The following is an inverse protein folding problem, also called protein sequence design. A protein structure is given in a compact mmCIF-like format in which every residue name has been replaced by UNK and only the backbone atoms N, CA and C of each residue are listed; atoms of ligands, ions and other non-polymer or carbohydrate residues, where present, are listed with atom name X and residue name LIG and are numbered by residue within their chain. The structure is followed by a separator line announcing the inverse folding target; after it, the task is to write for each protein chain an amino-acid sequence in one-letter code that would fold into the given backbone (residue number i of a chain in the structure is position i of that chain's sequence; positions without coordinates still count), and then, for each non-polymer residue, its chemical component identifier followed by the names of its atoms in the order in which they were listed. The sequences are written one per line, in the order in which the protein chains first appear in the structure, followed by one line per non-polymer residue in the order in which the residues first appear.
data_IF_542133708312
#
_entry.id   IF_542133708312
#
_cell.length_a   1.000
_cell.length_b   1.000
_cell.length_c   1.000
_cell.angle_alpha   90.00
_cell.angle_beta   90.00
_cell.angle_gamma   90.00
#
_symmetry.space_group_name_H-M   'P 1'
#
loop_
_entity.id
_entity.type
_entity.pdbx_description
1 polymer ?
#
# COMPACT_ATOMS: atom_id res chain seq x y z
N UNK A 1 -33.91 -43.13 3.48
CA UNK A 1 -33.05 -42.49 3.06
C UNK A 1 -32.46 -40.50 3.81
N UNK A 2 -30.84 -41.25 4.13
CA UNK A 2 -30.45 -40.19 4.93
C UNK A 2 -29.90 -39.19 3.86
N UNK A 3 -30.30 -38.13 3.72
CA UNK A 3 -29.45 -36.68 3.18
C UNK A 3 -28.57 -36.37 4.30
N UNK A 4 -27.32 -36.74 3.74
CA UNK A 4 -26.16 -36.15 4.49
C UNK A 4 -25.93 -34.25 3.86
N UNK A 5 -26.31 -33.19 4.80
CA UNK A 5 -25.99 -32.21 4.30
C UNK A 5 -24.32 -32.08 4.39
N UNK A 6 -23.40 -31.85 3.63
CA UNK A 6 -21.81 -31.65 4.00
C UNK A 6 -21.86 -29.92 3.93
N UNK A 7 -21.48 -29.34 5.04
CA UNK A 7 -21.25 -28.01 5.12
C UNK A 7 -20.15 -27.52 4.22
N UNK A 8 -20.38 -27.16 3.24
CA UNK A 8 -19.47 -26.56 2.49
C UNK A 8 -18.78 -25.12 3.26
N UNK A 9 -18.05 -25.29 3.61
CA UNK A 9 -16.83 -24.41 4.09
C UNK A 9 -16.34 -23.70 3.82
N UNK A 10 -16.68 -22.57 3.46
CA UNK A 10 -16.27 -21.25 2.95
C UNK A 10 -14.78 -20.87 3.05
N UNK A 11 -13.44 -21.45 2.92
CA UNK A 11 -12.33 -21.29 3.49
C UNK A 11 -11.99 -20.17 2.92
N UNK A 12 -12.02 -18.69 3.76
CA UNK A 12 -11.36 -17.14 3.27
C UNK A 12 -9.93 -17.80 2.89
N UNK A 13 -9.97 -17.38 1.68
CA UNK A 13 -7.82 -16.84 1.58
C UNK A 13 -7.72 -16.01 2.38
N UNK A 14 -6.34 -16.54 2.64
CA UNK A 14 -5.69 -16.06 4.00
C UNK A 14 -5.19 -14.26 3.24
N UNK A 15 -6.03 -13.45 3.93
CA UNK A 15 -5.34 -11.93 3.55
C UNK A 15 -3.98 -11.63 3.76
N UNK A 16 -3.16 -11.31 2.48
CA UNK A 16 -2.06 -11.43 2.75
C UNK A 16 -1.70 -9.91 3.62
N UNK A 17 -0.94 -10.19 4.88
CA UNK A 17 -0.88 -8.57 5.50
C UNK A 17 -0.35 -8.15 4.92
N UNK A 18 -0.55 -6.77 3.87
CA UNK A 18 0.24 -6.10 3.62
C UNK A 18 1.07 -4.77 4.81
N UNK A 19 2.59 -5.78 4.36
CA UNK A 19 3.36 -4.75 5.68
C UNK A 19 3.03 -3.38 5.95
N UNK A 20 2.00 -3.03 6.67
CA UNK A 20 1.40 -1.55 6.59
C UNK A 20 2.81 -0.57 7.22
N UNK A 21 3.78 0.49 6.96
CA UNK A 21 4.56 1.28 7.15
C UNK A 21 4.10 2.61 7.66
N UNK A 22 4.12 2.80 9.00
CA UNK A 22 3.80 4.43 9.13
C UNK A 22 4.79 5.36 9.39
N UNK A 23 4.37 6.53 8.85
CA UNK A 23 5.83 7.55 8.81
C UNK A 23 4.89 9.25 9.85
N UNK A 24 5.82 9.75 9.95
CA UNK A 24 5.37 11.38 10.56
C UNK A 24 5.55 12.03 9.26
N UNK A 25 5.57 13.72 10.04
CA UNK A 25 5.34 14.67 8.75
C UNK A 25 6.96 14.81 8.08
N UNK A 26 7.78 14.22 8.50
CA UNK A 26 9.10 14.06 7.84
C UNK A 26 9.32 12.76 7.21
N UNK A 27 8.25 12.38 6.67
CA UNK A 27 8.98 10.90 6.16
C UNK A 27 9.64 9.80 6.96
N UNK A 28 9.76 10.33 8.54
CA UNK A 28 10.68 8.75 9.31
C UNK A 28 9.49 7.78 9.66
N UNK A 29 9.97 6.89 9.92
CA UNK A 29 9.24 5.81 10.53
C UNK A 29 8.86 5.89 12.10
N UNK A 30 7.66 5.57 12.03
CA UNK A 30 7.21 5.92 13.46
C UNK A 30 5.82 4.81 13.99
N UNK A 31 5.77 4.62 15.24
CA UNK A 31 4.40 3.86 15.31
C UNK A 31 3.22 4.39 15.01
N UNK A 32 1.78 3.58 14.62
CA UNK A 32 0.39 3.76 14.66
C UNK A 32 0.51 4.99 15.01
N UNK A 33 0.39 5.09 16.07
CA UNK A 33 -0.46 6.32 16.93
C UNK A 33 0.47 7.38 16.77
N UNK A 34 1.31 7.76 16.33
CA UNK A 34 2.10 9.03 15.76
C UNK A 34 2.41 9.07 14.39
N UNK A 35 1.52 8.28 13.52
CA UNK A 35 1.70 8.76 12.27
C UNK A 35 1.00 9.59 11.44
N UNK A 36 1.49 10.50 10.60
CA UNK A 36 0.73 11.60 9.70
C UNK A 36 0.78 10.72 7.70
N UNK A 37 1.45 9.41 8.01
CA UNK A 37 1.04 8.36 6.68
C UNK A 37 1.34 7.28 7.12
N UNK A 38 0.63 6.45 6.17
CA UNK A 38 1.36 5.09 6.25
C UNK A 38 1.11 4.07 4.75
N UNK A 39 1.23 3.81 4.33
CA UNK A 39 1.69 2.88 3.53
C UNK A 39 2.25 1.36 3.36
N UNK A 40 2.32 0.68 2.23
CA UNK A 40 2.70 -0.33 1.65
C UNK A 40 3.43 -0.57 0.47
N UNK A 41 3.98 -1.78 0.39
CA UNK A 41 4.51 -1.95 -1.16
C UNK A 41 3.97 -3.47 -1.23
N UNK A 42 3.33 -3.84 -2.88
CA UNK A 42 2.94 -4.47 -3.47
C UNK A 42 3.55 -4.89 -4.25
N UNK A 43 4.35 -6.17 -4.17
CA UNK A 43 5.18 -7.02 -5.28
C UNK A 43 4.18 -7.28 -6.27
N UNK A 44 5.18 -6.91 -7.27
CA UNK A 44 4.61 -7.16 -8.86
C UNK A 44 6.03 -8.21 -9.90
N UNK A 45 5.71 -8.61 -10.84
CA UNK A 45 6.09 -9.96 -11.53
C UNK A 45 7.71 -8.81 -11.87
N UNK A 46 8.86 -10.01 -12.01
CA UNK A 46 10.08 -9.54 -12.08
C UNK A 46 10.92 -8.93 -11.10
N UNK A 47 10.04 -9.03 -10.30
CA UNK A 47 11.21 -8.03 -8.95
C UNK A 47 10.41 -6.65 -8.63
N UNK A 48 9.40 -6.63 -9.52
CA UNK A 48 9.02 -5.12 -9.61
C UNK A 48 8.06 -4.73 -8.36
N UNK A 49 7.52 -3.97 -8.04
CA UNK A 49 6.25 -3.28 -6.70
C UNK A 49 5.85 -2.18 -7.15
N UNK A 50 4.69 -2.27 -6.56
CA UNK A 50 3.57 -0.73 -6.45
C UNK A 50 3.67 -0.28 -4.96
N UNK A 51 4.44 1.17 -4.76
CA UNK A 51 4.55 2.00 -3.26
C UNK A 51 3.14 2.67 -3.59
N UNK A 52 2.48 2.42 -2.88
CA UNK A 52 1.24 3.16 -1.82
C UNK A 52 1.48 3.68 -0.88
N UNK A 53 1.29 4.80 -0.23
CA UNK A 53 1.36 6.07 0.38
C UNK A 53 -0.35 6.85 0.68
N UNK A 54 -0.51 6.80 1.98
CA UNK A 54 -1.80 7.01 2.05
C UNK A 54 -2.09 8.35 3.36
N UNK A 55 -2.70 8.83 3.27
CA UNK A 55 -2.74 10.48 4.76
C UNK A 55 -3.44 9.41 5.34
N UNK A 56 -3.44 9.43 7.30
CA UNK A 56 -3.84 9.02 8.17
C UNK A 56 -5.66 8.82 8.32
N UNK A 57 -5.87 9.71 7.61
CA UNK A 57 -7.62 9.34 7.22
C UNK A 57 -7.94 8.93 6.22
N UNK A 58 -6.58 7.92 5.43
CA UNK A 58 -7.33 7.17 4.58
C UNK A 58 -7.13 7.53 3.21
N UNK A 59 -7.13 8.76 2.35
CA UNK A 59 -6.91 9.21 1.50
C UNK A 59 -6.03 9.29 0.56
N UNK A 60 -5.39 8.60 -0.89
CA UNK A 60 -4.52 7.98 -1.26
C UNK A 60 -3.38 9.67 -0.90
N UNK A 61 -2.27 9.56 -1.01
CA UNK A 61 -1.21 10.66 -1.05
C UNK A 61 -0.17 10.19 -2.42
N UNK A 62 0.28 9.08 -2.33
CA UNK A 62 1.11 8.41 -3.39
C UNK A 62 0.88 7.16 -3.99
N UNK A 63 1.04 7.36 -5.20
CA UNK A 63 1.13 5.88 -6.27
C UNK A 63 2.28 6.06 -7.28
N UNK A 64 3.26 4.96 -6.49
CA UNK A 64 4.41 4.95 -7.59
C UNK A 64 4.98 3.42 -7.87
N UNK A 65 5.70 3.29 -9.15
CA UNK A 65 6.26 1.82 -9.42
C UNK A 65 7.63 1.77 -8.73
N UNK A 66 8.15 0.65 -8.68
CA UNK A 66 9.39 0.55 -8.47
C UNK A 66 10.09 -0.60 -8.45
N UNK A 67 11.21 -1.08 -7.65
CA UNK A 67 11.60 -2.51 -7.38
C UNK A 67 11.87 -2.75 -6.20
N UNK A 68 11.85 -3.81 -5.53
CA UNK A 68 11.43 -4.43 -4.43
C UNK A 68 12.65 -4.71 -3.80
N UNK A 69 12.58 -4.02 -2.24
CA UNK A 69 14.01 -3.88 -1.11
C UNK A 69 13.68 -3.82 0.15
N UNK A 70 14.27 -3.74 1.01
CA UNK A 70 14.39 -3.09 2.63
C UNK A 70 15.68 -1.76 1.80
N UNK A 71 14.97 -0.16 1.54
CA UNK A 71 13.68 -0.46 1.43
C UNK A 71 13.01 -0.42 -0.32
N UNK A 72 11.71 -0.47 -0.43
CA UNK A 72 11.88 -0.43 -2.09
C UNK A 72 11.82 0.88 -2.62
N UNK A 73 12.58 0.90 -3.88
CA UNK A 73 13.47 1.63 -4.51
C UNK A 73 12.31 2.44 -5.29
N UNK A 74 11.85 3.45 -5.28
CA UNK A 74 10.97 4.45 -6.38
C UNK A 74 11.71 4.17 -8.19
N UNK A 75 10.72 3.93 -8.95
CA UNK A 75 11.22 4.26 -10.14
C UNK A 75 10.71 4.00 -11.38
N UNK A 76 10.26 5.00 -11.90
CA UNK A 76 9.55 5.44 -13.00
C UNK A 76 8.49 6.48 -12.98
N UNK A 77 6.92 6.57 -13.02
CA UNK A 77 6.08 7.33 -13.02
C UNK A 77 5.74 7.58 -11.60
N UNK A 78 5.54 8.66 -11.09
CA UNK A 78 4.87 8.93 -9.61
C UNK A 78 3.59 9.71 -9.50
N UNK A 79 2.50 9.72 -9.10
CA UNK A 79 1.29 10.19 -8.93
C UNK A 79 0.84 11.01 -7.38
N UNK A 80 0.93 11.88 -7.22
CA UNK A 80 0.79 12.40 -5.88
C UNK A 80 -0.45 12.77 -5.63
N UNK A 81 -1.04 12.98 -4.76
CA UNK A 81 -2.04 13.34 -4.48
C UNK A 81 -2.47 14.56 -3.18
N UNK A 82 -2.81 15.77 -3.55
CA UNK A 82 -3.26 16.00 -2.28
C UNK A 82 -4.31 16.02 -1.50
N UNK A 83 -4.24 16.36 -0.58
CA UNK A 83 -5.65 15.82 0.56
C UNK A 83 -6.92 17.52 -0.16
N UNK A 84 -6.71 18.47 -0.23
CA UNK A 84 -7.65 19.20 -0.88
C UNK A 84 -8.20 19.26 -2.21
N UNK A 85 -8.63 18.05 -2.50
CA UNK A 85 -9.03 18.39 -4.08
C UNK A 85 -8.52 17.15 -4.88
N UNK A 86 -9.03 17.60 -5.94
CA UNK A 86 -8.54 17.06 -7.28
C UNK A 86 -7.00 16.75 -7.60
N UNK A 87 -6.53 17.84 -6.88
CA UNK A 87 -5.51 18.29 -7.67
C UNK A 87 -4.52 17.44 -7.42
N UNK A 88 -3.74 16.46 -8.46
CA UNK A 88 -2.65 15.72 -8.85
C UNK A 88 -1.46 16.24 -9.16
N UNK A 89 -0.11 15.85 -8.81
CA UNK A 89 0.99 16.37 -9.65
C UNK A 89 1.65 14.91 -9.65
N UNK A 90 2.23 14.91 -11.00
CA UNK A 90 2.89 13.83 -11.85
C UNK A 90 4.36 13.87 -11.64
N UNK A 91 5.29 12.99 -11.46
CA UNK A 91 6.75 13.30 -11.53
C UNK A 91 7.30 11.87 -11.93
N UNK A 92 8.92 12.02 -12.26
CA UNK A 92 9.48 10.74 -12.43
C UNK A 92 10.43 10.54 -11.57
N UNK A 93 10.66 9.31 -11.16
CA UNK A 93 12.32 8.92 -10.64
C UNK A 93 12.79 7.75 -11.54
N UNK A 94 14.30 8.30 -11.67
CA UNK A 94 15.38 7.24 -12.10
C UNK A 94 15.84 6.92 -11.46
#
# INVERSE_FOLDING_TARGET
MLILFLPLALVAPPKLALDTTFFDGSWRHVSRANAVYYGWVTPLDSGRCRIQDFYRSGERQMEAGGWLGPPAIKDGPVTYYFRSGPKRTTGQFA
#
